data_IF_867205407269
#
_entry.id   IF_867205407269
#
_cell.length_a   1.000
_cell.length_b   1.000
_cell.length_c   1.000
_cell.angle_alpha   90.00
_cell.angle_beta   90.00
_cell.angle_gamma   90.00
#
_symmetry.space_group_name_H-M   'P 1'
#
loop_
_entity.id
_entity.type
_entity.pdbx_description
1 polymer ?
#
# COMPACT_ATOMS: atom_id res chain seq x y z
N UNK A 1 -18.35 14.16 -11.98
CA UNK A 1 -17.15 14.28 -12.29
C UNK A 1 -15.98 13.13 -11.81
N UNK A 2 -15.63 12.51 -13.41
CA UNK A 2 -14.79 11.98 -13.31
C UNK A 2 -13.47 12.72 -13.17
N UNK A 3 -12.55 11.99 -12.11
CA UNK A 3 -10.87 12.36 -11.78
C UNK A 3 -10.02 11.10 -12.37
N UNK A 4 -9.44 11.57 -13.46
CA UNK A 4 -8.21 10.82 -14.05
C UNK A 4 -7.32 10.71 -13.47
N UNK A 5 -6.50 9.93 -12.52
CA UNK A 5 -6.12 9.55 -11.31
C UNK A 5 -4.78 8.84 -12.51
N UNK A 6 -3.20 9.66 -12.31
CA UNK A 6 -2.33 9.31 -12.93
C UNK A 6 -2.42 7.52 -12.32
N UNK A 7 -1.21 6.47 -13.25
CA UNK A 7 -0.93 5.03 -12.31
C UNK A 7 -0.41 4.89 -11.36
N UNK A 8 0.22 6.02 -11.01
CA UNK A 8 1.18 6.58 -10.11
C UNK A 8 0.24 6.77 -8.43
N UNK A 9 -0.53 6.89 -8.63
CA UNK A 9 -1.30 7.64 -7.64
C UNK A 9 -1.12 7.03 -6.02
N UNK A 10 -0.79 5.49 -6.19
CA UNK A 10 -0.65 4.69 -5.16
C UNK A 10 0.65 5.20 -4.18
N UNK A 11 1.55 6.08 -4.82
CA UNK A 11 3.04 6.21 -4.58
C UNK A 11 2.83 8.10 -3.39
N UNK A 12 2.12 8.39 -3.91
CA UNK A 12 1.49 9.44 -2.45
C UNK A 12 0.96 8.86 -1.11
N UNK A 13 0.73 7.44 -1.08
CA UNK A 13 0.43 6.76 -0.27
C UNK A 13 1.04 5.72 0.57
N UNK A 14 2.11 5.12 -0.83
CA UNK A 14 3.21 4.02 -0.14
C UNK A 14 4.24 5.29 0.52
N UNK A 15 4.36 6.58 0.14
CA UNK A 15 5.56 7.57 0.94
C UNK A 15 4.74 7.61 1.72
N UNK A 16 3.98 7.06 2.49
CA UNK A 16 3.28 7.56 4.15
C UNK A 16 4.00 6.14 5.03
N UNK A 17 4.37 5.40 4.31
CA UNK A 17 5.08 3.86 4.68
C UNK A 17 6.63 4.21 4.86
N UNK A 18 7.23 4.86 4.01
CA UNK A 18 8.57 5.44 3.60
C UNK A 18 8.92 6.35 3.40
N UNK A 19 8.60 7.31 4.79
CA UNK A 19 9.34 8.57 4.71
C UNK A 19 10.64 9.07 4.14
N UNK A 20 10.56 9.82 2.93
CA UNK A 20 12.31 10.05 2.06
C UNK A 20 12.34 9.13 0.99
N UNK A 21 11.84 7.87 0.83
CA UNK A 21 12.20 6.72 0.37
C UNK A 21 12.14 6.71 -1.43
N UNK A 22 10.96 7.57 -1.53
CA UNK A 22 10.26 7.47 -2.64
C UNK A 22 10.27 8.75 -3.75
N UNK A 23 10.73 9.17 -4.97
CA UNK A 23 10.22 9.89 -5.93
C UNK A 23 10.35 9.52 -7.29
N UNK A 24 9.37 10.40 -7.94
CA UNK A 24 8.39 9.74 -8.80
C UNK A 24 8.45 11.22 -9.53
N UNK A 25 8.30 10.91 -11.07
CA UNK A 25 8.26 11.67 -12.17
C UNK A 25 7.64 11.27 -13.48
N UNK A 26 6.95 11.83 -14.21
CA UNK A 26 6.33 11.07 -15.39
C UNK A 26 7.26 9.84 -15.95
N UNK A 27 6.79 8.80 -16.37
CA UNK A 27 7.51 7.41 -16.77
C UNK A 27 8.44 6.83 -15.56
N UNK A 28 9.09 7.90 -14.59
CA UNK A 28 9.81 6.98 -13.61
C UNK A 28 9.90 6.88 -11.99
N UNK A 29 10.18 6.32 -11.07
CA UNK A 29 10.44 6.08 -10.29
C UNK A 29 11.57 6.07 -9.57
N UNK A 30 11.92 6.45 -8.18
CA UNK A 30 13.05 6.41 -7.95
C UNK A 30 12.99 6.28 -6.60
N UNK A 31 13.48 4.77 -5.52
CA UNK A 31 13.76 4.19 -4.57
C UNK A 31 15.01 4.28 -4.18
N UNK A 32 14.71 5.02 -2.93
CA UNK A 32 15.90 5.11 -2.20
C UNK A 32 16.36 3.38 -1.37
N UNK A 33 16.30 2.57 -1.37
CA UNK A 33 16.24 1.15 -0.83
C UNK A 33 16.91 1.08 0.76
N UNK A 34 18.03 1.98 1.22
CA UNK A 34 18.80 0.99 2.04
C UNK A 34 18.76 2.09 3.76
N UNK A 35 17.95 3.42 3.34
CA UNK A 35 17.99 4.57 4.37
C UNK A 35 16.95 4.50 5.24
N UNK A 36 15.78 3.52 4.83
CA UNK A 36 14.39 4.17 5.68
C UNK A 36 13.71 2.85 6.40
N UNK A 37 13.33 2.66 7.51
CA UNK A 37 12.68 1.72 8.15
C UNK A 37 11.23 1.70 7.76
N UNK A 38 10.57 1.14 7.39
CA UNK A 38 8.81 0.96 6.96
C UNK A 38 7.82 1.80 8.43
N UNK A 39 7.15 2.63 8.31
CA UNK A 39 6.79 2.56 9.72
C UNK A 39 5.01 2.56 9.55
N UNK A 40 4.45 2.56 10.53
CA UNK A 40 2.62 1.76 10.33
C UNK A 40 1.87 3.58 10.29
N UNK A 41 1.05 3.64 9.16
CA UNK A 41 0.55 4.81 8.64
C UNK A 41 -0.88 4.45 7.93
N UNK A 42 -1.89 5.59 8.11
CA UNK A 42 -2.82 5.67 7.55
C UNK A 42 -3.22 6.06 6.06
N UNK A 43 -3.43 4.59 5.14
CA UNK A 43 -3.52 5.12 4.02
C UNK A 43 -4.50 5.01 2.94
N UNK A 44 -4.79 5.44 1.96
CA UNK A 44 -6.28 5.37 0.44
C UNK A 44 -5.69 4.42 -0.31
N UNK A 45 -6.39 3.18 -0.17
CA UNK A 45 -6.37 2.43 -1.36
C UNK A 45 -6.59 3.60 -2.88
N UNK A 46 -5.86 3.09 -3.99
CA UNK A 46 -6.27 3.98 -5.74
C UNK A 46 -6.72 3.04 -6.43
N UNK A 47 -6.16 2.38 -6.49
CA UNK A 47 -6.32 0.97 -7.60
C UNK A 47 -5.93 -0.47 -7.15
N UNK A 48 -6.16 -1.20 -8.09
CA UNK A 48 -6.10 -2.55 -7.34
C UNK A 48 -4.58 -3.32 -7.08
N UNK A 49 -3.65 -2.55 -7.69
CA UNK A 49 -2.06 -2.78 -7.56
C UNK A 49 -1.34 -2.22 -7.13
N UNK A 50 -1.79 -0.91 -6.67
CA UNK A 50 -1.58 -0.32 -5.45
C UNK A 50 -1.67 -0.74 -4.34
N UNK A 51 -3.34 -0.77 -4.23
CA UNK A 51 -3.66 -1.89 -2.78
C UNK A 51 -2.91 -2.20 -2.58
N UNK A 52 -2.45 -3.62 -3.23
CA UNK A 52 -1.50 -4.63 -2.38
C UNK A 52 -0.22 -4.09 -1.98
N UNK A 53 0.40 -3.07 -2.94
CA UNK A 53 1.52 -2.30 -2.53
C UNK A 53 1.83 -1.76 -1.06
N UNK A 54 0.49 -1.33 -0.52
CA UNK A 54 0.30 -0.63 0.68
C UNK A 54 0.29 -1.61 1.80
N UNK A 55 -0.13 -2.72 1.21
CA UNK A 55 -0.88 -4.08 2.02
C UNK A 55 0.23 -4.54 2.74
N UNK A 56 0.88 -4.89 1.51
CA UNK A 56 2.76 -5.07 2.05
C UNK A 56 3.61 -4.26 2.52
N UNK A 57 3.68 -3.01 2.16
CA UNK A 57 4.00 -2.11 3.13
C UNK A 57 3.46 -2.26 4.48
N UNK A 58 2.44 -2.06 5.15
CA UNK A 58 1.76 -2.48 6.24
C UNK A 58 2.26 -3.59 6.76
N UNK A 59 2.48 -5.02 6.41
CA UNK A 59 2.81 -6.46 6.77
C UNK A 59 4.09 -5.53 7.43
N UNK A 60 5.13 -4.70 6.40
CA UNK A 60 6.76 -4.76 6.93
C UNK A 60 6.99 -3.73 8.07
N UNK A 61 6.31 -2.46 8.15
CA UNK A 61 5.66 -1.83 8.95
C UNK A 61 5.97 -2.20 10.34
N UNK A 62 6.43 -1.01 11.16
CA UNK A 62 6.22 -1.16 12.58
C UNK A 62 5.19 -0.36 13.28
N UNK A 63 4.58 -0.99 13.99
CA UNK A 63 3.64 -0.54 14.80
C UNK A 63 2.07 -1.04 13.99
N UNK A 64 1.27 -0.29 14.52
CA UNK A 64 0.08 -0.76 13.44
C UNK A 64 -0.30 0.43 12.33
N UNK A 65 -0.95 -0.27 11.56
CA UNK A 65 -1.28 0.30 9.78
C UNK A 65 -3.14 0.16 9.59
N UNK A 66 -3.15 1.12 8.55
CA UNK A 66 -4.78 1.41 8.73
C UNK A 66 -4.75 1.48 6.84
N UNK A 67 -5.54 1.01 6.10
CA UNK A 67 -5.91 0.86 4.29
C UNK A 67 -7.18 0.52 4.35
N UNK A 68 -7.53 2.31 4.10
CA UNK A 68 -9.28 2.52 4.06
C UNK A 68 -9.26 2.21 2.35
N UNK A 69 -10.49 1.26 2.25
CA UNK A 69 -10.89 1.39 0.72
C UNK A 69 -10.18 0.10 0.05
N UNK A 70 -9.88 -0.70 1.39
CA UNK A 70 -9.13 -2.12 0.43
C UNK A 70 -9.67 -3.22 -0.20
N UNK A 71 -10.88 -2.84 -0.51
CA UNK A 71 -11.88 -3.38 -1.56
C UNK A 71 -11.26 -3.16 -2.81
N UNK A 72 -10.84 -2.49 -3.25
CA UNK A 72 -10.22 -1.98 -4.41
C UNK A 72 -9.23 -3.58 -4.69
N UNK A 73 -8.00 -3.97 -3.53
CA UNK A 73 -7.53 -4.81 -3.64
C UNK A 73 -8.29 -6.49 -4.25
N UNK A 74 -9.66 -6.63 -3.23
CA UNK A 74 -10.01 -7.97 -2.90
C UNK A 74 -11.00 -8.05 -4.48
N UNK A 75 -11.23 -7.16 -5.70
CA UNK A 75 -11.33 -7.25 -6.94
C UNK A 75 -10.73 -8.30 -7.51
N UNK A 76 -8.94 -8.34 -7.40
CA UNK A 76 -8.44 -9.15 -8.04
C UNK A 76 -7.55 -10.10 -6.92
N UNK A 77 -7.76 -10.46 -6.02
CA UNK A 77 -6.83 -10.88 -4.60
C UNK A 77 -8.46 -11.95 -4.17
N UNK A 78 -8.16 -13.01 -5.02
CA UNK A 78 -9.12 -14.01 -3.97
C UNK A 78 -9.10 -14.43 -2.34
N UNK A 79 -9.86 -14.32 -1.49
CA UNK A 79 -9.40 -15.22 -0.56
C UNK A 79 -8.21 -14.27 0.24
N UNK A 80 -8.22 -13.06 0.09
CA UNK A 80 -7.05 -12.61 0.64
C UNK A 80 -6.75 -12.43 2.03
N UNK A 81 -7.95 -12.45 3.15
CA UNK A 81 -7.79 -12.10 4.34
C UNK A 81 -6.72 -13.96 4.66
N UNK A 82 -7.55 -14.92 4.28
CA UNK A 82 -7.78 -16.25 5.10
C UNK A 82 -6.19 -16.57 4.60
N UNK A 83 -5.85 -16.28 2.97
CA UNK A 83 -4.81 -16.23 2.79
C UNK A 83 -3.60 -15.47 3.35
N UNK A 84 -3.74 -14.34 3.86
CA UNK A 84 -2.71 -13.42 4.76
C UNK A 84 -2.90 -14.49 5.98
N UNK A 85 -4.19 -15.02 6.74
CA UNK A 85 -4.14 -15.05 7.96
C UNK A 85 -3.35 -16.33 7.87
N UNK A 86 -3.73 -17.00 6.95
CA UNK A 86 -2.96 -18.71 6.58
C UNK A 86 -0.97 -18.74 6.86
N UNK A 87 -0.87 -17.10 6.22
CA UNK A 87 0.85 -16.92 6.24
C UNK A 87 1.26 -16.26 7.34
N UNK A 88 0.16 -16.34 8.99
CA UNK A 88 0.32 -15.94 10.23
C UNK A 88 0.40 -14.71 10.24
N UNK A 89 -0.25 -13.74 9.40
CA UNK A 89 -0.85 -12.63 9.49
C UNK A 89 -1.90 -11.86 10.14
N UNK A 90 -1.69 -11.43 11.21
CA UNK A 90 -2.89 -10.59 12.12
C UNK A 90 -3.33 -9.18 10.86
N UNK A 91 -4.93 -9.59 10.58
CA UNK A 91 -5.47 -8.75 10.04
C UNK A 91 -6.70 -8.43 10.05
N UNK A 92 -7.62 -7.57 10.39
CA UNK A 92 -8.85 -7.28 10.33
C UNK A 92 -9.33 -6.48 9.16
N UNK A 93 -10.35 -7.21 8.37
CA UNK A 93 -10.82 -6.62 6.68
C UNK A 93 -12.18 -6.26 7.01
N UNK A 94 -12.71 -5.43 7.36
CA UNK A 94 -14.20 -4.94 7.35
C UNK A 94 -14.54 -4.15 6.02
#
# INVERSE_FOLDING_TARGET
>A
MIVILSVTAYLEQLAKFYPGALKWESGKIIVEGSSVNPVGASAVSTDLRGSMALVLAGILSQGESQIDKVHMALRGYDQLKEKLSALGIETSIF
#
